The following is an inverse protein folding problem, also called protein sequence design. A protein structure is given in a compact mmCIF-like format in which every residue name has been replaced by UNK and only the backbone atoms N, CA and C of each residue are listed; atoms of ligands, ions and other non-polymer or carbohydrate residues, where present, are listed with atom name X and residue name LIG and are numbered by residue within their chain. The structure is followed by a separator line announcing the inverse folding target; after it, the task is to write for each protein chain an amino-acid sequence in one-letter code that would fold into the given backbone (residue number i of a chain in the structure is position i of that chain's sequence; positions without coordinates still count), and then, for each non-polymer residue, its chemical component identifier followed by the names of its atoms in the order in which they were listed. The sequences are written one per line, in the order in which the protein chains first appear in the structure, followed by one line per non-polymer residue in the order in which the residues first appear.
data_IF_272768413798
#
_entry.id   IF_272768413798
#
_cell.length_a   1.000
_cell.length_b   1.000
_cell.length_c   1.000
_cell.angle_alpha   90.00
_cell.angle_beta   90.00
_cell.angle_gamma   90.00
#
_symmetry.space_group_name_H-M   'P 1'
#
loop_
_entity.id
_entity.type
_entity.pdbx_description
1 polymer ?
#
# COMPACT_ATOMS: atom_id res chain seq x y z
N UNK A 1 6.43 28.99 -69.93
CA UNK A 1 6.35 30.50 -69.39
C UNK A 1 4.93 30.10 -68.82
N UNK A 2 4.92 30.16 -67.66
CA UNK A 2 3.83 30.21 -66.46
C UNK A 2 3.73 31.03 -65.47
N UNK A 3 3.21 31.70 -64.99
CA UNK A 3 3.36 32.80 -63.72
C UNK A 3 2.86 32.36 -62.36
N UNK A 4 3.13 32.74 -61.83
CA UNK A 4 3.16 33.29 -60.03
C UNK A 4 1.68 33.37 -59.23
N UNK A 5 1.85 32.75 -58.32
CA UNK A 5 1.51 32.83 -56.85
C UNK A 5 0.25 34.14 -57.13
N UNK A 6 -1.08 34.04 -56.17
CA UNK A 6 -0.48 34.30 -54.22
C UNK A 6 -2.57 34.23 -53.90
N UNK A 7 -2.63 33.49 -52.82
CA UNK A 7 -3.37 34.21 -52.05
C UNK A 7 -4.27 34.11 -51.03
N UNK A 8 -4.26 33.61 -49.89
CA UNK A 8 -5.50 34.20 -48.61
C UNK A 8 -6.36 33.08 -48.08
N UNK A 9 -6.01 32.82 -47.23
CA UNK A 9 -6.60 31.89 -46.24
C UNK A 9 -7.99 32.44 -45.69
N UNK A 10 -8.96 32.31 -45.28
CA UNK A 10 -9.44 30.56 -43.71
C UNK A 10 -11.16 30.19 -44.04
N UNK A 11 -10.81 28.78 -44.15
CA UNK A 11 -12.26 28.66 -44.37
C UNK A 11 -12.17 27.28 -43.60
N UNK A 12 -12.48 26.96 -42.12
CA UNK A 12 -12.56 25.90 -41.59
C UNK A 12 -13.26 26.14 -40.13
N UNK A 13 -14.82 26.00 -40.40
CA UNK A 13 -15.76 25.83 -39.44
C UNK A 13 -15.69 24.11 -39.33
N UNK A 14 -14.68 23.81 -38.12
CA UNK A 14 -14.65 22.30 -38.09
C UNK A 14 -15.87 21.95 -37.23
N UNK A 15 -16.66 20.85 -38.00
CA UNK A 15 -17.81 19.99 -37.34
C UNK A 15 -16.45 18.96 -37.32
N UNK A 16 -16.18 18.42 -35.62
CA UNK A 16 -15.69 17.40 -35.41
C UNK A 16 -16.60 17.01 -34.10
N UNK A 17 -16.79 15.46 -34.40
CA UNK A 17 -18.11 14.69 -33.58
C UNK A 17 -17.24 14.80 -31.98
N UNK A 18 -17.80 14.46 -31.15
CA UNK A 18 -17.80 14.26 -30.09
C UNK A 18 -16.78 12.27 -30.16
N UNK A 19 -15.98 12.15 -30.52
CA UNK A 19 -15.16 11.04 -30.61
C UNK A 19 -15.57 10.34 -28.34
N UNK A 20 -15.63 9.48 -28.59
CA UNK A 20 -15.44 8.58 -27.48
C UNK A 20 -14.50 8.65 -27.45
N UNK A 21 -13.20 8.92 -26.82
CA UNK A 21 -12.38 8.66 -25.67
C UNK A 21 -12.62 7.27 -25.05
N UNK A 22 -12.63 6.29 -25.67
CA UNK A 22 -12.09 5.05 -25.02
C UNK A 22 -10.94 5.64 -24.16
N UNK A 23 -10.75 6.12 -23.12
CA UNK A 23 -9.53 6.17 -22.34
C UNK A 23 -9.71 4.79 -21.77
N UNK A 24 -9.02 4.03 -22.87
CA UNK A 24 -7.81 2.97 -22.18
C UNK A 24 -7.38 3.04 -21.18
N UNK A 25 -6.89 3.39 -20.38
CA UNK A 25 -6.38 3.49 -18.93
C UNK A 25 -5.72 2.03 -18.85
N UNK A 26 -4.71 1.90 -19.77
CA UNK A 26 -3.34 1.20 -19.03
C UNK A 26 -3.21 2.04 -17.59
N UNK A 27 -3.88 1.91 -16.83
CA UNK A 27 -3.92 2.18 -15.12
C UNK A 27 -2.49 1.01 -14.74
N UNK A 28 -1.71 1.63 -14.72
CA UNK A 28 -0.49 0.31 -14.18
C UNK A 28 -0.69 0.09 -12.36
N UNK A 29 -1.40 -1.19 -13.13
CA UNK A 29 -1.77 -2.22 -11.74
C UNK A 29 -0.86 -2.68 -11.07
N UNK A 30 -0.87 -1.53 -9.38
CA UNK A 30 0.43 -1.63 -8.81
C UNK A 30 -0.47 -2.72 -7.11
N UNK A 31 0.48 -3.78 -6.87
CA UNK A 31 0.17 -4.41 -5.82
C UNK A 31 0.42 -3.61 -4.03
N UNK A 32 0.18 -4.04 -3.13
CA UNK A 32 0.74 -3.35 -2.04
C UNK A 32 0.49 -4.85 -1.06
N UNK A 33 0.91 -5.04 0.09
CA UNK A 33 0.60 -5.68 1.09
C UNK A 33 -0.03 -4.95 2.36
N UNK A 34 -1.32 -4.63 2.94
CA UNK A 34 -1.44 -4.45 3.89
C UNK A 34 -1.44 -5.25 5.11
N UNK A 35 -1.24 -4.45 6.48
CA UNK A 35 -0.64 -4.86 7.42
C UNK A 35 -1.78 -4.57 8.89
N UNK A 36 -2.60 -5.78 9.59
CA UNK A 36 -3.69 -4.92 10.33
C UNK A 36 -3.23 -5.88 11.48
N UNK A 37 -2.66 -5.22 13.04
CA UNK A 37 -1.97 -5.83 13.78
C UNK A 37 -3.04 -5.11 15.07
N UNK A 38 -4.04 -5.94 15.54
CA UNK A 38 -4.51 -5.40 17.51
C UNK A 38 -3.58 -5.26 18.13
N UNK A 39 -3.73 -4.11 19.27
CA UNK A 39 -3.21 -4.28 20.03
C UNK A 39 -3.79 -4.10 21.55
N UNK A 40 -4.60 -4.72 21.41
CA UNK A 40 -5.66 -4.42 22.54
C UNK A 40 -5.38 -4.04 24.52
N UNK A 41 -4.79 -4.64 24.53
CA UNK A 41 -3.98 -4.33 26.15
C UNK A 41 -2.25 -3.57 26.33
N UNK A 42 -2.02 -3.73 24.91
CA UNK A 42 -0.29 -3.52 24.97
C UNK A 42 0.43 -3.36 25.66
N UNK A 43 0.78 -3.77 26.87
CA UNK A 43 1.24 -3.60 28.10
C UNK A 43 2.96 -3.24 27.47
N UNK A 44 3.40 -3.29 26.37
CA UNK A 44 4.80 -3.11 25.94
C UNK A 44 5.00 -1.62 25.98
N UNK A 45 4.07 -0.88 25.26
CA UNK A 45 3.78 0.79 25.35
C UNK A 45 4.15 1.25 24.02
N UNK A 46 4.26 0.30 22.97
CA UNK A 46 4.32 0.90 21.04
C UNK A 46 3.97 1.94 20.76
N UNK A 47 4.93 3.20 20.11
CA UNK A 47 4.90 4.10 19.84
C UNK A 47 4.96 4.31 18.51
N UNK A 48 5.59 3.54 17.98
CA UNK A 48 5.94 3.35 16.22
C UNK A 48 6.38 1.58 15.73
N UNK A 49 5.93 1.66 14.81
CA UNK A 49 6.19 0.43 13.88
C UNK A 49 7.01 0.10 12.69
N UNK A 50 7.39 -0.67 12.16
CA UNK A 50 7.93 -1.08 10.32
C UNK A 50 7.55 -2.34 9.93
N UNK A 51 7.36 -2.30 8.72
CA UNK A 51 7.63 -3.41 7.87
C UNK A 51 8.19 -3.51 7.49
N UNK A 52 8.70 -4.56 6.45
CA UNK A 52 9.50 -4.71 5.77
C UNK A 52 9.08 -6.26 4.55
N UNK A 53 9.53 -6.13 3.39
CA UNK A 53 9.06 -7.25 2.65
C UNK A 53 10.35 -7.95 2.19
N UNK A 54 10.41 -9.07 2.50
CA UNK A 54 12.04 -10.17 1.44
C UNK A 54 10.98 -11.17 0.57
N UNK A 55 11.29 -10.44 -0.47
CA UNK A 55 10.88 -11.36 -2.40
C UNK A 55 11.69 -12.01 -2.73
N UNK A 56 11.62 -13.03 -3.42
CA UNK A 56 12.55 -13.37 -4.49
C UNK A 56 13.19 -12.41 -5.77
N UNK A 57 12.16 -11.40 -6.05
CA UNK A 57 12.68 -10.06 -7.11
C UNK A 57 13.50 -9.12 -6.04
N UNK A 58 13.16 -8.58 -4.82
CA UNK A 58 13.24 -7.65 -4.44
C UNK A 58 13.28 -7.68 -2.91
N UNK A 59 13.82 -6.86 -1.81
CA UNK A 59 13.48 -6.77 -0.84
C UNK A 59 12.98 -5.04 -0.77
N UNK A 60 11.92 -5.07 0.25
CA UNK A 60 11.58 -3.30 0.19
C UNK A 60 11.10 -3.38 1.53
N UNK A 61 11.44 -2.06 2.48
CA UNK A 61 11.47 -1.00 3.28
C UNK A 61 12.99 -1.36 3.96
N UNK A 62 13.22 -0.87 5.38
CA UNK A 62 11.68 -0.79 6.49
C UNK A 62 10.85 0.34 6.19
N UNK A 63 9.26 -0.23 5.68
CA UNK A 63 8.13 0.85 5.76
C UNK A 63 7.89 1.39 7.10
N UNK A 64 7.69 2.48 7.31
CA UNK A 64 6.77 3.38 8.81
C UNK A 64 5.53 2.70 8.69
N UNK A 65 4.56 1.87 9.24
CA UNK A 65 3.51 1.99 9.82
C UNK A 65 2.98 2.77 10.44
N UNK A 66 1.37 2.95 10.56
CA UNK A 66 0.67 3.92 11.78
C UNK A 66 0.23 3.01 12.73
N UNK A 67 0.58 4.13 13.94
CA UNK A 67 0.61 3.37 15.62
C UNK A 67 -1.31 4.07 15.47
N UNK A 68 -2.12 3.48 16.27
CA UNK A 68 -2.95 3.88 16.87
C UNK A 68 -3.51 3.11 18.46
N UNK A 69 -3.99 3.87 19.11
CA UNK A 69 -4.78 3.32 20.52
C UNK A 69 -4.84 1.87 20.89
N UNK A 70 -5.14 1.25 19.73
CA UNK A 70 -5.61 -0.10 20.03
C UNK A 70 -5.58 -0.69 18.48
N UNK A 71 -4.23 -0.35 17.32
CA UNK A 71 -3.70 -1.30 16.28
C UNK A 71 -2.71 -0.26 15.74
N UNK A 72 -1.74 -1.09 14.43
CA UNK A 72 -1.17 -0.82 13.84
C UNK A 72 -1.50 -1.68 12.55
N UNK A 73 -1.23 -0.25 11.57
CA UNK A 73 -2.05 -0.22 10.29
C UNK A 73 -1.28 0.72 9.31
N UNK A 74 -1.33 -0.30 8.03
CA UNK A 74 -0.87 0.49 7.08
C UNK A 74 -0.36 -0.49 5.92
N UNK A 75 0.86 -0.13 4.58
CA UNK A 75 0.46 -0.78 3.60
C UNK A 75 1.74 -0.81 2.83
N UNK A 76 2.46 -2.21 2.23
CA UNK A 76 4.17 -1.90 1.62
C UNK A 76 3.35 -1.66 0.45
N UNK A 77 4.21 -0.82 -0.58
CA UNK A 77 3.35 -0.40 -2.07
C UNK A 77 4.73 -1.15 -2.94
N UNK A 78 4.08 -0.94 -4.10
CA UNK A 78 5.00 -1.49 -4.70
C UNK A 78 5.54 -3.08 -4.99
N UNK A 79 4.81 -4.03 -4.22
CA UNK A 79 5.47 -5.23 -4.12
C UNK A 79 5.13 -5.83 -5.46
N UNK A 80 6.12 -6.46 -5.81
CA UNK A 80 6.18 -7.73 -7.47
C UNK A 80 5.43 -8.69 -6.98
N UNK A 81 4.47 -9.15 -8.25
CA UNK A 81 4.02 -10.16 -8.09
C UNK A 81 5.35 -11.46 -7.58
N UNK A 82 4.47 -12.15 -7.02
CA UNK A 82 5.43 -13.54 -6.48
C UNK A 82 4.65 -14.40 -5.31
N UNK A 83 5.35 -15.34 -5.30
CA UNK A 83 4.70 -16.46 -4.26
C UNK A 83 5.88 -16.09 -2.84
N UNK A 84 5.41 -16.39 -1.72
CA UNK A 84 5.69 -16.68 -0.44
C UNK A 84 6.98 -15.21 -0.03
N UNK A 85 6.43 -14.12 -0.29
CA UNK A 85 6.96 -12.86 0.10
C UNK A 85 7.00 -12.49 1.89
N UNK A 86 8.47 -12.76 1.96
CA UNK A 86 8.24 -12.93 3.90
C UNK A 86 8.09 -11.57 4.21
N UNK A 87 6.78 -11.47 5.19
CA UNK A 87 6.89 -9.85 5.75
C UNK A 87 7.29 -9.83 7.23
N UNK A 88 8.52 -9.13 7.14
CA UNK A 88 8.95 -9.19 8.93
C UNK A 88 8.39 -7.70 9.08
N UNK A 89 7.48 -7.79 10.88
CA UNK A 89 6.60 -6.52 11.48
C UNK A 89 7.69 -6.34 12.63
N UNK A 90 8.23 -5.25 12.98
CA UNK A 90 9.05 -4.97 14.12
C UNK A 90 8.05 -3.81 14.72
N UNK A 91 7.82 -3.78 16.13
CA UNK A 91 6.97 -2.58 16.84
C UNK A 91 8.10 -1.65 17.89
N UNK A 92 7.86 -0.60 18.65
CA UNK A 92 8.88 -0.20 19.08
C UNK A 92 8.54 0.41 20.12
N UNK A 93 8.94 0.90 21.45
CA UNK A 93 8.28 1.93 21.94
C UNK A 93 9.25 3.27 22.28
N UNK A 94 8.58 3.65 23.43
CA UNK A 94 8.96 5.20 23.67
C UNK A 94 10.77 5.36 23.24
N UNK A 95 11.17 4.10 23.68
CA UNK A 95 12.90 4.08 24.12
C UNK A 95 13.75 4.18 22.43
N UNK A 96 12.46 3.61 21.41
CA UNK A 96 12.90 3.50 20.36
C UNK A 96 13.46 1.35 20.30
N UNK A 97 13.52 0.69 21.57
CA UNK A 97 13.36 -0.62 21.46
C UNK A 97 12.37 -1.34 20.95
N UNK A 98 12.78 -2.46 20.58
CA UNK A 98 12.20 -3.49 19.15
C UNK A 98 11.13 -4.45 20.17
N UNK A 99 9.94 -4.40 20.94
CA UNK A 99 9.44 -4.72 22.01
C UNK A 99 7.98 -5.68 20.89
N UNK A 100 8.00 -5.91 20.31
CA UNK A 100 7.76 -6.91 19.49
C UNK A 100 7.83 -7.23 17.94
N UNK A 101 7.90 -8.64 17.65
CA UNK A 101 8.59 -8.95 15.87
C UNK A 101 7.86 -9.97 15.76
N UNK A 102 7.25 -9.99 14.37
CA UNK A 102 7.34 -11.35 14.12
C UNK A 102 7.31 -11.53 12.43
N UNK A 103 7.39 -12.49 11.95
CA UNK A 103 7.51 -12.51 10.31
C UNK A 103 6.03 -13.88 9.94
N UNK A 104 5.97 -13.57 8.71
CA UNK A 104 5.15 -14.01 8.02
C UNK A 104 5.60 -14.27 6.59
N UNK A 105 4.44 -15.26 6.20
CA UNK A 105 4.51 -15.44 4.44
C UNK A 105 3.14 -15.07 3.85
N UNK A 106 3.12 -14.23 2.64
CA UNK A 106 2.07 -13.66 1.96
C UNK A 106 2.76 -13.86 0.57
N UNK A 107 1.36 -14.58 -0.35
CA UNK A 107 1.41 -14.63 -1.81
C UNK A 107 0.76 -13.57 -2.12
N UNK A 108 1.46 -12.74 -3.33
CA UNK A 108 1.06 -11.43 -4.32
C UNK A 108 0.81 -11.83 -5.86
N UNK A 109 -0.54 -12.19 -6.00
CA UNK A 109 -1.54 -12.62 -7.17
C UNK A 109 -1.13 -11.98 -8.46
N UNK A 110 -1.06 -11.93 -9.42
CA UNK A 110 -1.72 -11.10 -10.62
C UNK A 110 -3.10 -11.36 -10.62
N UNK A 111 -4.11 -10.76 -11.33
CA UNK A 111 -5.41 -10.44 -12.36
C UNK A 111 -6.62 -10.80 -11.63
N UNK A 112 -6.63 -10.82 -10.13
CA UNK A 112 -7.91 -10.79 -9.59
C UNK A 112 -7.77 -12.83 -8.92
N UNK A 113 -6.60 -13.32 -9.18
CA UNK A 113 -7.02 -14.57 -8.99
C UNK A 113 -7.33 -14.90 -7.50
N UNK A 114 -7.02 -14.12 -7.09
CA UNK A 114 -7.82 -14.33 -5.10
C UNK A 114 -6.44 -13.30 -4.45
N UNK A 115 -6.35 -12.39 -3.45
CA UNK A 115 -5.69 -11.65 -2.99
C UNK A 115 -5.33 -12.52 -1.92
N UNK A 116 -3.93 -13.16 -2.07
CA UNK A 116 -3.38 -13.84 -0.88
C UNK A 116 -3.62 -12.77 0.78
N UNK A 117 -3.78 -13.86 1.39
CA UNK A 117 -3.93 -13.42 2.78
C UNK A 117 -3.06 -14.44 3.98
N UNK A 118 -2.50 -14.06 4.65
CA UNK A 118 -1.94 -14.32 5.88
C UNK A 118 -1.69 -14.45 7.35
N UNK A 119 -1.89 -15.33 8.10
CA UNK A 119 -2.10 -14.71 9.51
C UNK A 119 -0.27 -14.26 9.83
N UNK A 120 0.02 -13.04 10.59
CA UNK A 120 1.14 -12.74 11.42
C UNK A 120 1.58 -13.27 12.80
N UNK A 121 2.42 -13.94 13.32
CA UNK A 121 1.88 -13.47 14.73
C UNK A 121 3.73 -12.51 15.04
N UNK A 122 3.08 -11.96 15.89
CA UNK A 122 4.19 -11.13 16.39
C UNK A 122 4.29 -11.16 18.07
N UNK A 123 5.66 -11.38 18.73
CA UNK A 123 5.82 -12.13 19.52
C UNK A 123 6.45 -10.69 20.82
N UNK A 124 6.55 -10.72 21.90
CA UNK A 124 6.90 -9.72 22.68
C UNK A 124 8.46 -10.04 22.95
N UNK A 125 9.60 -9.33 22.87
CA UNK A 125 10.93 -9.30 23.76
C UNK A 125 11.10 -9.15 25.03
N UNK A 126 11.02 -10.47 25.51
CA UNK A 126 11.54 -10.53 27.32
C UNK A 126 12.50 -9.32 27.65
N UNK A 127 13.32 -8.90 27.01
CA UNK A 127 14.57 -8.11 27.51
C UNK A 127 14.12 -6.54 27.15
N UNK A 128 13.14 -5.92 26.23
CA UNK A 128 12.63 -5.12 26.08
C UNK A 128 11.21 -4.97 25.96
N UNK A 129 10.56 -5.90 26.62
CA UNK A 129 9.13 -5.67 26.86
C UNK A 129 9.06 -7.00 28.09
N UNK A 130 9.63 -6.48 29.40
CA UNK A 130 9.28 -7.05 30.67
C UNK A 130 7.68 -7.63 31.49
N UNK A 131 7.03 -6.55 31.02
CA UNK A 131 5.51 -6.81 31.15
C UNK A 131 4.77 -8.04 30.64
N UNK A 132 5.32 -8.47 29.68
CA UNK A 132 4.72 -9.83 28.61
C UNK A 132 5.31 -10.99 29.67
N UNK A 133 5.76 -10.99 30.79
CA UNK A 133 6.45 -12.48 31.72
C UNK A 133 6.96 -13.27 30.48
N UNK A 134 7.66 -14.43 31.46
CA UNK A 134 8.26 -15.27 30.73
C UNK A 134 7.97 -16.41 29.74
N UNK A 135 6.78 -16.05 29.05
CA UNK A 135 6.25 -16.51 27.95
C UNK A 135 6.13 -15.97 26.76
N UNK A 136 6.27 -14.67 27.12
CA UNK A 136 5.96 -13.20 26.27
C UNK A 136 4.61 -12.93 25.68
N UNK A 137 4.46 -11.91 25.18
CA UNK A 137 2.62 -11.55 24.39
C UNK A 137 3.29 -12.20 22.89
N UNK A 138 2.11 -12.81 22.65
CA UNK A 138 1.58 -13.09 21.36
C UNK A 138 0.17 -12.46 20.84
N UNK A 139 0.88 -11.65 19.76
CA UNK A 139 -0.50 -10.96 19.26
C UNK A 139 -0.59 -11.44 17.49
N UNK A 140 -2.02 -11.35 17.30
CA UNK A 140 -2.11 -12.39 16.19
C UNK A 140 -2.73 -10.78 15.14
N UNK A 141 -2.27 -11.00 13.83
CA UNK A 141 -2.70 -9.93 12.78
C UNK A 141 -2.74 -10.81 11.85
N UNK A 142 -2.95 -9.30 10.67
CA UNK A 142 -3.30 -10.08 9.20
C UNK A 142 -2.50 -9.36 8.32
N UNK A 143 -2.38 -10.35 7.13
CA UNK A 143 -1.51 -9.48 6.33
C UNK A 143 -2.11 -9.96 5.03
N UNK A 144 -2.51 -9.14 4.31
CA UNK A 144 -3.49 -8.84 2.75
C UNK A 144 -2.54 -8.11 1.95
N UNK A 145 -2.56 -9.42 0.56
CA UNK A 145 -2.33 -8.29 -0.58
C UNK A 145 -3.32 -8.06 -1.06
N UNK A 146 -3.00 -6.80 -1.59
CA UNK A 146 -4.07 -5.66 -2.07
C UNK A 146 -3.56 -5.20 -3.52
N UNK A 147 -4.35 -4.86 -4.52
CA UNK A 147 -4.70 -4.27 -5.75
C UNK A 147 -4.78 -2.65 -5.73
N UNK A 148 -3.95 -2.10 -6.15
CA UNK A 148 -4.09 -0.54 -6.00
C UNK A 148 -3.96 -0.09 -7.62
N UNK A 149 -5.18 0.39 -7.99
CA UNK A 149 -5.64 0.89 -9.63
C UNK A 149 -5.07 2.03 -9.48
N UNK A 150 -3.96 2.95 -9.67
CA UNK A 150 -3.81 4.36 -10.14
C UNK A 150 -4.35 5.00 -11.56
N UNK A 151 -6.09 4.92 -10.71
CA UNK A 151 -6.84 5.72 -11.19
C UNK A 151 -6.52 7.33 -10.39
N UNK A 152 -6.40 8.29 -11.24
CA UNK A 152 -5.97 9.17 -11.15
C UNK A 152 -7.34 9.83 -9.61
N UNK A 153 -6.34 10.04 -8.31
CA UNK A 153 -6.99 11.24 -7.73
C UNK A 153 -7.75 12.60 -7.82
N UNK A 154 -8.19 12.57 -8.76
CA UNK A 154 -8.67 14.32 -9.14
C UNK A 154 -10.24 14.05 -9.25
N UNK A 155 -11.23 13.90 -8.39
CA UNK A 155 -12.77 14.18 -8.77
C UNK A 155 -13.01 14.14 -7.18
N UNK A 156 -12.80 15.24 -6.44
CA UNK A 156 -13.70 15.69 -5.61
C UNK A 156 -13.31 17.11 -5.31
N UNK A 157 -13.42 17.87 -6.20
CA UNK A 157 -13.76 19.54 -5.64
C UNK A 157 -14.78 20.34 -7.21
N UNK A 158 -15.94 19.61 -6.52
CA UNK A 158 -16.85 20.75 -7.79
C UNK A 158 -18.08 21.39 -6.50
N UNK A 159 -17.65 22.95 -6.29
CA UNK A 159 -18.89 23.63 -5.28
C UNK A 159 -19.80 23.45 -5.93
N UNK A 160 -20.43 22.91 -4.85
CA UNK A 160 -22.58 22.63 -4.98
C UNK A 160 -22.43 24.59 -4.91
N UNK A 161 -22.83 25.06 -6.46
CA UNK A 161 -23.69 26.32 -6.64
C UNK A 161 -24.91 25.38 -6.75
N UNK A 162 -25.65 26.36 -5.76
CA UNK A 162 -27.32 26.30 -5.96
C UNK A 162 -27.63 27.46 -5.91
N UNK A 163 -28.52 27.77 -6.80
CA UNK A 163 -29.32 28.91 -6.89
C UNK A 163 -29.53 30.40 -5.88
#
# INVERSE_FOLDING_TARGET
MWEVMLGGSCALLVACSAEEVTEQGTGMTTYAIQVSIPLETDPCGVVTATASVQGPVRDIGPVSLEVMNDAIHGAIMDVPVGLQHQVFVKAYNSSGLAVYSGVSTVDVNQGGGGMGSANIFIYSSLENCPAGGTEGIRIHGRLESVTIDAVGSAAMLAPHLIR
#
